data_IF_031353679032
#
_entry.id   IF_031353679032
#
_cell.length_a   1.000
_cell.length_b   1.000
_cell.length_c   1.000
_cell.angle_alpha   90.00
_cell.angle_beta   90.00
_cell.angle_gamma   90.00
#
_symmetry.space_group_name_H-M   'P 1'
#
loop_
_entity.id
_entity.type
_entity.pdbx_description
1 polymer ?
#
# COMPACT_ATOMS: atom_id res chain seq x y z
N UNK A 1 8.31 -9.42 21.19
CA UNK A 1 7.35 -9.78 20.25
C UNK A 1 6.90 -8.51 19.93
N UNK A 2 7.49 -7.78 18.69
CA UNK A 2 6.87 -5.98 19.09
C UNK A 2 6.82 -5.98 17.37
N UNK A 3 8.01 -5.99 16.67
CA UNK A 3 8.38 -4.90 15.14
C UNK A 3 7.11 -5.47 14.16
N UNK A 4 6.42 -6.57 14.41
CA UNK A 4 5.72 -7.07 12.95
C UNK A 4 3.98 -6.24 13.14
N UNK A 5 4.24 -5.70 13.76
CA UNK A 5 3.14 -4.64 14.11
C UNK A 5 2.88 -2.95 13.42
N UNK A 6 4.29 -3.01 14.11
CA UNK A 6 4.25 -1.49 14.14
C UNK A 6 4.65 -1.20 12.05
N UNK A 7 5.50 -2.13 11.63
CA UNK A 7 5.41 -2.63 10.05
C UNK A 7 4.41 -2.38 9.18
N UNK A 8 3.01 -2.70 9.75
CA UNK A 8 2.16 -2.68 8.82
C UNK A 8 1.29 -1.90 9.11
N UNK A 9 1.25 -0.99 10.30
CA UNK A 9 0.56 0.69 10.16
C UNK A 9 1.36 1.62 9.82
N UNK A 10 3.02 1.72 9.74
CA UNK A 10 3.75 2.52 8.70
C UNK A 10 3.41 2.25 6.82
N UNK A 11 3.18 1.10 6.73
CA UNK A 11 3.10 0.57 5.62
C UNK A 11 1.68 1.48 4.96
N UNK A 12 0.92 1.47 5.86
CA UNK A 12 -0.27 1.64 5.64
C UNK A 12 -0.56 3.16 5.61
N UNK A 13 0.21 3.76 6.99
CA UNK A 13 0.50 4.99 6.47
C UNK A 13 0.89 6.01 5.06
N UNK A 14 1.82 5.10 4.79
CA UNK A 14 2.79 5.05 3.40
C UNK A 14 1.79 5.26 2.13
N UNK A 15 0.79 4.00 2.36
CA UNK A 15 -0.35 4.04 1.19
C UNK A 15 -1.24 5.54 1.26
N UNK A 16 -1.94 5.99 2.91
CA UNK A 16 -2.50 6.98 2.67
C UNK A 16 -2.12 8.42 2.50
N UNK A 17 -0.46 8.55 2.41
CA UNK A 17 0.41 9.47 2.21
C UNK A 17 0.49 9.44 0.25
N UNK A 18 0.27 8.67 0.23
CA UNK A 18 0.91 8.63 -1.35
C UNK A 18 -0.32 8.67 -2.16
N UNK A 19 -1.37 8.44 -1.64
CA UNK A 19 -2.93 8.53 -2.14
C UNK A 19 -3.38 10.14 -1.95
N UNK A 20 -3.39 10.52 -0.92
CA UNK A 20 -3.32 12.17 -0.99
C UNK A 20 -2.34 12.83 -2.04
N UNK A 21 -1.35 12.49 -2.16
CA UNK A 21 -0.17 13.32 -2.83
C UNK A 21 -1.05 12.25 -4.64
N UNK A 22 -1.05 11.35 -4.50
CA UNK A 22 -1.67 11.27 -6.08
C UNK A 22 -3.03 12.00 -6.62
N UNK A 23 -3.96 12.23 -5.36
CA UNK A 23 -4.89 13.21 -5.81
C UNK A 23 -4.84 14.61 -6.00
N UNK A 24 -3.44 15.19 -5.36
CA UNK A 24 -3.34 16.61 -5.57
C UNK A 24 -2.41 16.55 -6.91
N UNK A 25 -1.55 15.66 -7.58
CA UNK A 25 -0.87 15.92 -8.63
C UNK A 25 -1.84 15.31 -9.68
N UNK A 26 -3.28 14.53 -9.71
CA UNK A 26 -4.07 14.44 -10.54
C UNK A 26 -5.03 15.71 -10.59
N UNK A 27 -5.58 16.37 -9.65
CA UNK A 27 -5.97 17.72 -9.30
C UNK A 27 -5.31 18.93 -9.96
N UNK A 28 -3.81 19.10 -10.28
CA UNK A 28 -2.78 19.66 -10.72
C UNK A 28 -2.76 19.52 -12.11
N UNK A 29 -2.63 18.20 -13.03
CA UNK A 29 -1.94 17.44 -14.00
C UNK A 29 -2.91 17.34 -14.81
N UNK A 30 -3.92 16.53 -14.00
CA UNK A 30 -5.19 15.70 -14.77
C UNK A 30 -4.78 14.45 -14.58
N UNK A 31 -5.80 13.20 -14.83
CA UNK A 31 -5.39 12.19 -14.36
C UNK A 31 -4.35 11.06 -15.61
N UNK A 32 -4.67 11.52 -17.23
CA UNK A 32 -3.98 11.08 -17.77
C UNK A 32 -2.16 11.50 -17.76
N UNK A 33 -1.85 12.83 -16.90
CA UNK A 33 -0.35 12.83 -16.58
C UNK A 33 0.43 11.98 -16.56
N UNK A 34 1.56 12.26 -16.93
CA UNK A 34 2.38 11.09 -16.85
C UNK A 34 2.87 10.93 -15.04
N UNK A 35 3.06 12.33 -14.41
CA UNK A 35 3.39 12.38 -13.05
C UNK A 35 1.87 11.93 -12.13
N UNK A 36 0.49 11.67 -12.62
CA UNK A 36 -0.18 11.00 -11.83
C UNK A 36 -0.32 9.42 -12.44
N UNK A 37 0.33 9.45 -13.64
CA UNK A 37 0.36 7.47 -13.86
C UNK A 37 1.65 7.43 -12.99
N UNK A 38 2.72 8.12 -12.78
CA UNK A 38 3.53 7.38 -12.18
C UNK A 38 3.70 7.15 -10.78
N UNK A 39 2.64 8.47 -9.95
CA UNK A 39 2.05 8.20 -8.72
C UNK A 39 1.46 7.09 -8.21
N UNK A 40 0.10 6.95 -9.43
CA UNK A 40 -0.44 5.56 -9.04
C UNK A 40 0.07 4.19 -9.54
N UNK A 41 1.17 4.09 -9.79
CA UNK A 41 2.06 3.28 -10.03
C UNK A 41 2.62 2.63 -8.98
N UNK A 42 3.31 3.73 -8.51
CA UNK A 42 4.14 3.66 -7.13
C UNK A 42 3.17 3.19 -5.46
N UNK A 43 1.70 3.96 -5.67
CA UNK A 43 0.79 3.79 -4.92
C UNK A 43 0.11 1.81 -4.88
N UNK A 44 0.26 1.03 -6.19
CA UNK A 44 0.17 0.27 -6.66
C UNK A 44 0.57 -0.70 -6.00
N UNK A 45 2.42 -0.56 -6.40
CA UNK A 45 3.55 -1.41 -5.42
C UNK A 45 3.51 -1.74 -4.13
N UNK A 46 2.42 -0.13 -3.18
CA UNK A 46 2.36 -0.21 -2.20
C UNK A 46 1.05 -1.08 -1.52
N UNK A 47 0.39 -0.73 -2.37
CA UNK A 47 -1.01 -1.64 -2.25
C UNK A 47 -0.75 -3.10 -2.15
N UNK A 48 0.13 -3.39 -3.22
CA UNK A 48 0.63 -5.03 -3.53
C UNK A 48 1.49 -5.44 -2.35
N UNK A 49 1.89 -4.44 -1.66
CA UNK A 49 2.67 -4.99 -0.52
C UNK A 49 1.91 -5.13 0.36
N UNK A 50 0.82 -4.38 0.49
CA UNK A 50 0.41 -4.89 1.76
C UNK A 50 -0.69 -5.73 1.79
N UNK A 51 -1.54 -6.30 0.72
CA UNK A 51 -1.77 -7.57 0.41
C UNK A 51 -1.28 -8.54 0.26
N UNK A 52 0.17 -8.74 0.03
CA UNK A 52 0.62 -10.02 0.52
C UNK A 52 1.12 -9.97 1.82
N UNK A 53 1.47 -9.29 2.44
CA UNK A 53 1.72 -9.26 3.74
C UNK A 53 0.29 -9.48 4.16
N UNK A 54 -0.99 -9.14 4.28
CA UNK A 54 -2.27 -9.68 4.82
C UNK A 54 -2.63 -11.53 4.38
N UNK A 55 -2.25 -11.72 3.06
CA UNK A 55 -2.43 -12.84 2.84
C UNK A 55 -1.42 -13.81 3.61
N UNK A 56 -0.48 -13.64 3.57
CA UNK A 56 0.52 -14.49 4.00
C UNK A 56 0.06 -15.09 5.47
N UNK A 57 -0.16 -13.73 6.45
CA UNK A 57 -0.60 -14.04 7.81
C UNK A 57 -1.50 -14.84 7.79
N UNK A 58 -3.12 -15.18 7.04
CA UNK A 58 -4.31 -15.99 6.40
C UNK A 58 -3.62 -17.27 6.22
N UNK A 59 -2.53 -17.03 5.78
CA UNK A 59 -2.07 -18.58 5.15
C UNK A 59 -1.38 -19.46 6.51
N UNK A 60 -0.61 -18.90 7.37
CA UNK A 60 -0.30 -19.24 8.06
C UNK A 60 -1.15 -19.42 9.10
N UNK A 61 -2.01 -19.11 9.78
CA UNK A 61 -3.49 -18.71 10.44
C UNK A 61 -3.59 -20.29 10.29
N UNK A 62 -4.27 -20.80 8.66
CA UNK A 62 -5.06 -21.65 8.70
C UNK A 62 -3.75 -22.82 8.64
N UNK A 63 -2.87 -22.88 8.13
CA UNK A 63 -1.55 -23.90 8.59
C UNK A 63 -1.03 -24.35 9.90
N UNK A 64 -1.66 -23.55 11.05
CA UNK A 64 -1.51 -23.82 12.48
C UNK A 64 -2.74 -24.12 12.75
N UNK A 65 -4.00 -24.53 12.34
CA UNK A 65 -4.70 -25.10 12.65
C UNK A 65 -5.38 -26.69 12.36
N UNK A 66 -4.38 -27.02 11.75
CA UNK A 66 -4.77 -28.54 10.52
C UNK A 66 -3.57 -29.43 11.45
#
# INVERSE_FOLDING_TARGET
MGNSVQEKEVLYEEILEKREKMLEIADDHGISSKKTLTVSQELDKLLNRYIKSKLKEKKVWNLSKS
#
